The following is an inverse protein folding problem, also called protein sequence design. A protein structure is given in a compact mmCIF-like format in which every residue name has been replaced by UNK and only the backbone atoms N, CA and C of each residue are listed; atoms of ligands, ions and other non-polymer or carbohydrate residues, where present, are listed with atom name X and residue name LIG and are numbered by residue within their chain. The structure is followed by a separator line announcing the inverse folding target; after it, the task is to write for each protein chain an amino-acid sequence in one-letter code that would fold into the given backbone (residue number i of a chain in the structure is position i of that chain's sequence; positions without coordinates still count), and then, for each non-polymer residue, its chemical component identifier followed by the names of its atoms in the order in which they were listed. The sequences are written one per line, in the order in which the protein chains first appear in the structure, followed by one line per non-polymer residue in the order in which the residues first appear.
data_IF_186195578243
#
_entry.id   IF_186195578243
#
_cell.length_a   1.000
_cell.length_b   1.000
_cell.length_c   1.000
_cell.angle_alpha   90.00
_cell.angle_beta   90.00
_cell.angle_gamma   90.00
#
_symmetry.space_group_name_H-M   'P 1'
#
loop_
_entity.id
_entity.type
_entity.pdbx_description
1 polymer ?
#
# COMPACT_ATOMS: atom_id res chain seq x y z
N UNK A 1 10.70 -11.56 8.18
CA UNK A 1 10.93 -10.80 7.67
C UNK A 1 10.96 -9.37 9.00
N UNK A 2 11.96 -8.91 8.72
CA UNK A 2 12.29 -7.62 9.76
C UNK A 2 11.99 -6.44 8.67
N UNK A 3 11.95 -5.22 9.85
CA UNK A 3 11.24 -3.61 8.95
C UNK A 3 12.18 -3.41 7.90
N UNK A 4 13.55 -4.15 7.89
CA UNK A 4 14.68 -3.46 6.67
C UNK A 4 14.43 -4.32 5.69
N UNK A 5 13.88 -5.42 5.77
CA UNK A 5 14.10 -5.91 4.67
C UNK A 5 12.87 -6.19 3.98
N UNK A 6 11.48 -5.61 4.68
CA UNK A 6 10.12 -5.04 4.03
C UNK A 6 10.82 -3.85 3.24
N UNK A 7 11.38 -2.86 3.84
CA UNK A 7 11.61 -1.58 3.31
C UNK A 7 12.66 -1.93 2.17
N UNK A 8 13.83 -2.62 2.05
CA UNK A 8 14.21 -2.73 0.96
C UNK A 8 13.54 -3.32 -0.41
N UNK A 9 12.46 -4.13 0.03
CA UNK A 9 11.46 -4.65 -0.83
C UNK A 9 11.10 -3.61 -1.54
N UNK A 10 10.25 -2.92 -0.49
CA UNK A 10 9.63 -1.79 -1.27
C UNK A 10 10.51 -0.83 -1.89
N UNK A 11 11.84 -0.97 -1.89
CA UNK A 11 12.90 0.42 -2.75
C UNK A 11 13.00 -0.12 -3.96
N UNK A 12 12.84 -2.02 -4.22
CA UNK A 12 12.83 -2.73 -5.21
C UNK A 12 11.90 -2.53 -6.32
N UNK A 13 10.87 -2.46 -5.51
CA UNK A 13 9.44 -2.41 -6.41
C UNK A 13 9.14 -0.92 -6.63
N UNK A 14 9.77 0.07 -5.89
CA UNK A 14 9.23 1.62 -5.76
C UNK A 14 10.14 1.94 -7.39
N UNK A 15 12.03 1.03 -7.56
CA UNK A 15 12.38 1.18 -8.82
C UNK A 15 12.00 0.74 -9.80
N UNK A 16 11.03 -0.43 -9.83
CA UNK A 16 10.04 -0.91 -10.95
C UNK A 16 8.91 0.26 -11.82
N UNK A 17 8.83 1.06 -10.71
CA UNK A 17 7.40 1.79 -11.19
C UNK A 17 8.03 2.58 -12.63
N UNK A 18 7.40 2.29 -14.06
CA UNK A 18 7.25 2.92 -14.82
C UNK A 18 7.15 4.29 -14.63
N UNK A 19 5.84 5.03 -13.94
CA UNK A 19 4.95 6.25 -13.86
C UNK A 19 3.52 5.71 -14.28
N UNK A 20 3.46 4.85 -15.61
CA UNK A 20 2.28 4.26 -15.86
C UNK A 20 1.22 3.65 -14.92
N UNK A 21 0.52 4.47 -14.48
CA UNK A 21 -0.57 4.28 -13.71
C UNK A 21 -1.02 2.70 -13.82
N UNK A 22 -1.61 2.21 -14.98
CA UNK A 22 -1.89 0.77 -15.24
C UNK A 22 -1.14 -0.14 -15.23
N UNK A 23 0.36 0.39 -15.50
CA UNK A 23 1.24 -0.92 -15.43
C UNK A 23 2.23 -1.04 -13.89
N UNK A 24 1.69 -0.05 -13.25
CA UNK A 24 1.91 -0.14 -11.97
C UNK A 24 0.97 -0.41 -10.79
N UNK A 25 0.03 -0.69 -10.94
CA UNK A 25 -1.46 -0.98 -10.18
C UNK A 25 -0.75 -2.20 -9.56
N UNK A 26 -0.10 -3.25 -10.04
CA UNK A 26 0.27 -4.19 -9.37
C UNK A 26 1.88 -4.22 -8.50
N UNK A 27 2.47 -3.27 -8.94
CA UNK A 27 3.37 -3.07 -8.16
C UNK A 27 2.91 -2.18 -6.88
N UNK A 28 2.38 -1.05 -6.78
CA UNK A 28 1.89 -0.44 -6.00
C UNK A 28 0.79 -0.78 -5.02
N UNK A 29 -0.23 -2.22 -5.36
CA UNK A 29 -0.58 -2.80 -4.55
C UNK A 29 0.22 -3.99 -3.54
N UNK A 30 1.52 -4.11 -4.36
CA UNK A 30 2.42 -4.66 -3.64
C UNK A 30 2.79 -4.39 -2.36
N UNK A 31 3.36 -2.87 -2.96
CA UNK A 31 4.24 -1.84 -1.43
C UNK A 31 3.62 -1.47 -0.73
N UNK A 32 2.03 -1.11 -1.45
CA UNK A 32 0.71 -0.96 -0.59
C UNK A 32 0.53 -1.64 1.23
N UNK A 33 0.74 -2.97 0.61
CA UNK A 33 0.37 -4.35 1.90
C UNK A 33 1.98 -4.40 2.56
N UNK A 34 3.05 -3.91 2.07
CA UNK A 34 4.58 -3.80 2.64
C UNK A 34 4.39 -3.23 3.57
N UNK A 35 3.96 -1.99 2.66
CA UNK A 35 3.84 -0.52 4.16
C UNK A 35 3.00 -0.83 5.30
N UNK A 36 1.56 -1.50 5.42
CA UNK A 36 1.12 -2.19 5.92
C UNK A 36 1.44 -2.82 6.97
N UNK A 37 2.44 -3.64 6.52
CA UNK A 37 2.99 -4.83 7.44
C UNK A 37 4.06 -4.16 8.04
N UNK A 38 4.98 -3.54 7.61
CA UNK A 38 5.90 -2.35 8.17
C UNK A 38 5.63 -1.34 9.28
N UNK A 39 4.43 -1.02 9.07
CA UNK A 39 4.16 -0.34 9.92
C UNK A 39 2.68 -0.99 10.66
N UNK A 40 2.69 -1.99 11.19
CA UNK A 40 1.42 -2.89 11.93
C UNK A 40 0.37 -2.23 11.75
N UNK A 41 0.01 -2.06 10.45
CA UNK A 41 -1.50 -1.63 10.11
C UNK A 41 -2.23 -2.51 9.79
N UNK A 42 -3.45 -3.21 10.34
CA UNK A 42 -4.13 -4.09 9.62
C UNK A 42 -5.20 -3.68 8.48
N UNK A 43 -5.20 -4.51 7.26
CA UNK A 43 -6.35 -4.10 6.32
C UNK A 43 -7.34 -3.86 7.23
N UNK A 44 -8.08 -3.11 7.84
CA UNK A 44 -9.07 -3.16 7.88
C UNK A 44 -9.60 -1.78 8.84
N UNK A 45 -9.18 -0.90 8.80
CA UNK A 45 -9.60 0.38 9.45
C UNK A 45 -10.66 1.73 8.78
N UNK A 46 -10.93 1.06 8.10
CA UNK A 46 -12.11 2.10 6.85
C UNK A 46 -12.99 1.64 7.51
N UNK A 47 -13.55 2.42 8.72
CA UNK A 47 -14.82 2.38 9.30
C UNK A 47 -15.23 3.79 8.28
N UNK A 48 -15.30 3.96 7.14
CA UNK A 48 -16.19 4.71 6.10
C UNK A 48 -17.13 4.90 6.73
N UNK A 49 -17.39 5.68 8.26
CA UNK A 49 -18.86 6.57 7.99
C UNK A 49 -19.30 6.72 7.17
N UNK A 50 -20.06 6.11 6.50
CA UNK A 50 -21.03 7.07 5.25
C UNK A 50 -21.64 8.06 5.73
N UNK A 51 -21.32 9.04 6.57
CA UNK A 51 -22.68 10.19 6.56
C UNK A 51 -23.20 10.07 5.75
N UNK A 52 -24.48 9.81 5.49
CA UNK A 52 -25.31 9.82 5.10
C UNK A 52 -25.33 11.44 4.95
N UNK A 53 -24.85 11.83 3.85
CA UNK A 53 -26.10 13.14 2.64
C UNK A 53 -26.87 12.38 2.21
N UNK A 54 -27.91 12.51 2.81
CA UNK A 54 -28.92 13.87 3.34
C UNK A 54 -29.79 14.68 2.52
N UNK A 55 -30.19 13.50 1.84
CA UNK A 55 -31.36 13.87 1.10
C UNK A 55 -32.79 12.89 0.70
#
# INVERSE_FOLDING_TARGET
MTKEEIQQEIDQLESQLTGNMMEDMEIRDKIHNLKMIRDGIKPGGQEIECVGCGS
#
